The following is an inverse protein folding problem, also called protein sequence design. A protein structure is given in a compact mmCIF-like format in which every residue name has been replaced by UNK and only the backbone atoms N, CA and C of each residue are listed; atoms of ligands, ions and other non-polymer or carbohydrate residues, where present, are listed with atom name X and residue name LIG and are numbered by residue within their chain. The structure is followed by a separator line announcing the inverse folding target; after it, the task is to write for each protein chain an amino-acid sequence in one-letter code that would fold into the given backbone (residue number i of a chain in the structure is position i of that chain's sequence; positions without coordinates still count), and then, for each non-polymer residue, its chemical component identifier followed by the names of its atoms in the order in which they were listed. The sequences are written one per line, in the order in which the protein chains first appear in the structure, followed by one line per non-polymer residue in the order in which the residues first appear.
data_IF_805758015852
#
_entry.id   IF_805758015852
#
_cell.length_a   1.000
_cell.length_b   1.000
_cell.length_c   1.000
_cell.angle_alpha   90.00
_cell.angle_beta   90.00
_cell.angle_gamma   90.00
#
_symmetry.space_group_name_H-M   'P 1'
#
loop_
_entity.id
_entity.type
_entity.pdbx_description
1 polymer ?
#
# COMPACT_ATOMS: atom_id res chain seq x y z
N UNK A 1 44.38 -5.79 -17.87
CA UNK A 1 43.71 -4.87 -17.94
C UNK A 1 42.67 -5.56 -16.74
N UNK A 2 42.80 -4.85 -16.01
CA UNK A 2 42.15 -5.65 -14.06
C UNK A 2 40.31 -4.80 -14.60
N UNK A 3 39.59 -5.88 -15.01
CA UNK A 3 38.39 -5.05 -14.76
C UNK A 3 37.92 -5.18 -13.22
N UNK A 4 38.04 -4.27 -12.40
CA UNK A 4 37.36 -4.20 -10.86
C UNK A 4 35.49 -4.07 -11.20
N UNK A 5 35.16 -5.36 -11.24
CA UNK A 5 33.58 -5.66 -11.24
C UNK A 5 33.44 -5.03 -9.30
N UNK A 6 33.28 -3.99 -9.15
CA UNK A 6 32.46 -3.58 -8.04
C UNK A 6 31.28 -4.18 -7.95
N UNK A 7 30.46 -5.29 -7.88
CA UNK A 7 29.41 -5.48 -6.90
C UNK A 7 29.03 -4.52 -6.12
N UNK A 8 28.80 -3.12 -6.20
CA UNK A 8 27.70 -2.92 -5.00
C UNK A 8 26.88 -3.18 -4.34
N UNK A 9 26.88 -3.91 -3.36
CA UNK A 9 26.02 -4.63 -2.74
C UNK A 9 25.26 -3.29 -1.96
N UNK A 10 23.85 -3.36 -2.34
CA UNK A 10 23.07 -2.15 -2.67
C UNK A 10 22.67 -2.27 -0.81
N UNK A 11 22.66 -1.63 -0.27
CA UNK A 11 21.87 -1.67 1.11
C UNK A 11 20.30 -2.34 0.73
N UNK A 12 20.46 -3.80 1.74
CA UNK A 12 19.17 -4.81 1.21
C UNK A 12 17.51 -4.06 1.98
N UNK A 13 17.64 -3.04 1.67
CA UNK A 13 16.33 -1.93 2.53
C UNK A 13 15.54 -2.04 1.04
N UNK A 14 13.98 -2.02 1.37
CA UNK A 14 13.40 -1.46 0.29
C UNK A 14 13.16 -0.43 0.09
N UNK A 15 13.19 0.22 -0.98
CA UNK A 15 13.00 1.53 -1.04
C UNK A 15 11.98 2.28 -0.05
N UNK A 16 11.74 3.43 0.89
CA UNK A 16 11.29 3.96 1.52
C UNK A 16 9.70 4.03 1.47
N UNK A 17 9.43 4.54 0.14
CA UNK A 17 8.09 4.64 -0.86
C UNK A 17 7.48 3.32 -0.77
N UNK A 18 8.09 1.84 -1.21
CA UNK A 18 7.88 0.84 -1.43
C UNK A 18 7.34 0.40 0.07
N UNK A 19 8.07 0.68 1.19
CA UNK A 19 7.66 -0.10 2.65
C UNK A 19 6.49 0.97 2.85
N UNK A 20 6.52 2.05 2.73
CA UNK A 20 5.18 2.80 3.27
C UNK A 20 4.25 2.42 2.45
N UNK A 21 3.67 2.18 1.12
CA UNK A 21 2.72 1.76 0.68
C UNK A 21 1.87 0.06 0.98
N UNK A 22 3.32 -0.93 1.04
CA UNK A 22 3.48 -1.88 1.38
C UNK A 22 2.86 -1.89 2.85
N UNK A 23 3.02 -1.01 3.85
CA UNK A 23 2.35 -1.40 5.08
C UNK A 23 1.12 -0.22 5.09
N UNK A 24 0.95 0.48 4.07
CA UNK A 24 -0.50 0.61 3.90
C UNK A 24 -1.50 -0.47 3.01
N UNK A 25 -1.13 -1.09 2.44
CA UNK A 25 -1.79 -2.58 2.29
C UNK A 25 -1.63 -3.54 3.25
N UNK A 26 -0.45 -3.46 4.04
CA UNK A 26 -1.21 -4.27 4.85
C UNK A 26 -2.51 -3.90 6.13
N UNK A 27 -2.55 -2.61 6.48
CA UNK A 27 -3.54 -2.01 6.80
C UNK A 27 -4.81 -2.61 6.39
N UNK A 28 -4.88 -2.12 4.44
CA UNK A 28 -5.90 -2.62 4.47
C UNK A 28 -6.67 -4.11 4.06
N UNK A 29 -5.33 -4.78 4.10
CA UNK A 29 -5.95 -6.33 3.99
C UNK A 29 -6.39 -7.25 5.31
N UNK A 30 -6.28 -6.50 6.65
CA UNK A 30 -6.22 -6.38 7.83
C UNK A 30 -7.49 -5.71 8.09
N UNK A 31 -8.16 -4.42 7.51
CA UNK A 31 -9.27 -4.03 7.60
C UNK A 31 -10.48 -4.66 6.79
N UNK A 32 -10.24 -5.21 5.64
CA UNK A 32 -11.13 -5.65 4.55
C UNK A 32 -11.55 -7.08 5.12
N UNK A 33 -10.58 -8.25 5.94
CA UNK A 33 -11.51 -9.21 6.96
C UNK A 33 -12.50 -8.18 8.14
N UNK A 34 -12.62 -7.28 8.69
CA UNK A 34 -13.69 -6.73 9.45
C UNK A 34 -14.30 -5.86 8.99
N UNK A 35 -14.69 -5.92 7.63
CA UNK A 35 -15.95 -4.85 6.91
C UNK A 35 -16.46 -5.75 5.59
N UNK A 36 -17.45 -5.33 5.62
CA UNK A 36 -18.68 -6.00 4.54
C UNK A 36 -19.39 -4.75 3.65
N UNK A 37 -19.80 -5.13 2.53
CA UNK A 37 -20.70 -4.68 1.51
C UNK A 37 -20.34 -3.52 0.92
N UNK A 38 -20.73 -2.69 1.23
CA UNK A 38 -19.53 -1.19 0.72
C UNK A 38 -18.76 -0.52 0.86
N UNK A 39 -18.90 -0.86 2.81
CA UNK A 39 -17.31 -0.25 3.12
C UNK A 39 -16.17 -1.85 2.58
N UNK A 40 -16.52 -2.84 2.23
CA UNK A 40 -15.64 -3.60 2.02
C UNK A 40 -15.00 -3.29 0.43
N UNK A 41 -15.95 -3.10 -0.24
CA UNK A 41 -15.47 -2.09 -1.74
C UNK A 41 -14.53 -1.05 -1.45
N UNK A 42 -14.56 -0.20 -0.36
CA UNK A 42 -13.51 1.01 -0.68
C UNK A 42 -12.38 0.76 -0.06
N UNK A 43 -12.32 -0.38 1.24
CA UNK A 43 -10.98 -1.04 1.36
C UNK A 43 -10.82 -1.51 0.14
N UNK A 44 -11.28 -2.48 -0.57
CA UNK A 44 -10.47 -2.96 -1.73
C UNK A 44 -9.99 -2.19 -2.70
N UNK A 45 -10.95 -1.29 -2.69
CA UNK A 45 -10.81 0.04 -4.12
C UNK A 45 -9.23 0.79 -3.40
N UNK A 46 -8.93 1.05 -2.39
CA UNK A 46 -7.71 1.39 -1.26
C UNK A 46 -6.83 0.85 -1.55
N UNK A 47 -7.00 -1.00 -1.15
CA UNK A 47 -5.93 -2.13 -1.66
C UNK A 47 -5.48 -1.91 -2.84
N UNK A 48 -6.07 -2.21 -3.92
CA UNK A 48 -5.95 -1.83 -5.29
C UNK A 48 -5.20 -0.72 -5.66
N UNK A 49 -5.50 0.40 -5.05
CA UNK A 49 -4.20 1.95 -5.77
C UNK A 49 -3.62 1.75 -5.12
N UNK A 50 -2.53 1.37 -3.52
CA UNK A 50 -1.23 0.96 -3.30
C UNK A 50 -0.40 0.01 -4.01
N UNK A 51 -1.40 -1.55 -4.44
CA UNK A 51 -0.69 -2.23 -5.27
C UNK A 51 -0.59 -1.58 -6.56
N UNK A 52 -1.00 -1.18 -6.97
CA UNK A 52 -0.76 -0.68 -8.37
C UNK A 52 0.53 0.53 -8.11
N UNK A 53 -0.01 1.01 -7.67
CA UNK A 53 1.18 1.98 -7.03
C UNK A 53 2.85 1.18 -6.97
N UNK A 54 2.71 -0.17 -6.35
CA UNK A 54 3.99 -0.72 -6.07
C UNK A 54 4.56 -1.17 -6.50
N UNK A 55 3.09 -2.12 -7.41
CA UNK A 55 3.40 -2.70 -9.13
C UNK A 55 4.12 -1.71 -10.03
N UNK A 56 3.49 -0.26 -10.70
CA UNK A 56 4.19 0.55 -11.34
C UNK A 56 5.66 0.66 -10.95
N UNK A 57 6.11 0.94 -9.74
CA UNK A 57 7.19 1.71 -9.63
C UNK A 57 8.25 0.29 -9.07
N UNK A 58 8.29 -0.75 -8.96
CA UNK A 58 8.78 -1.97 -8.38
C UNK A 58 8.43 -3.26 -8.37
N UNK A 59 7.98 -3.51 -10.16
CA UNK A 59 7.48 -4.60 -11.30
C UNK A 59 7.82 -5.94 -10.36
N UNK A 60 9.54 -6.07 -10.20
CA UNK A 60 10.19 -7.11 -9.82
C UNK A 60 10.03 -7.53 -8.22
N UNK A 61 8.54 -6.74 -7.70
CA UNK A 61 8.76 -6.86 -5.96
C UNK A 61 8.16 -7.81 -5.96
N UNK A 62 8.12 -8.84 -5.14
CA UNK A 62 7.32 -10.00 -4.37
C UNK A 62 6.57 -9.51 -3.24
N UNK A 63 5.36 -8.23 -3.79
CA UNK A 63 4.29 -7.89 -2.62
C UNK A 63 3.92 -9.04 -1.92
N UNK A 64 3.50 -9.79 -2.60
CA UNK A 64 2.88 -11.11 -0.91
C UNK A 64 3.98 -11.45 -0.24
N UNK A 65 5.36 -11.97 -0.57
CA UNK A 65 5.97 -12.09 0.49
C UNK A 65 6.49 -10.88 1.71
N UNK A 66 6.05 -9.58 0.67
CA UNK A 66 6.88 -8.65 1.84
C UNK A 66 5.64 -8.72 2.60
N UNK A 67 4.23 -8.51 1.80
CA UNK A 67 3.54 -8.67 2.79
C UNK A 67 3.23 -9.35 3.97
N UNK A 68 3.76 -10.64 3.89
CA UNK A 68 3.63 -11.62 4.78
C UNK A 68 4.50 -11.50 5.94
N UNK A 69 5.43 -10.85 5.27
CA UNK A 69 6.40 -10.82 6.31
C UNK A 69 6.30 -9.31 7.75
N UNK A 70 5.45 -8.24 6.66
CA UNK A 70 4.81 -7.61 7.72
C UNK A 70 3.96 -7.73 8.47
N UNK A 71 2.37 -8.60 8.39
CA UNK A 71 1.93 -8.64 9.12
C UNK A 71 1.97 -9.71 10.26
N UNK A 72 2.93 -10.68 10.04
CA UNK A 72 3.56 -11.60 10.58
C UNK A 72 4.94 -11.30 11.67
N UNK A 73 5.31 -9.58 11.39
CA UNK A 73 6.54 -9.30 12.37
C UNK A 73 6.08 -9.14 13.51
N UNK A 74 6.81 -9.51 14.82
CA UNK A 74 6.57 -9.67 16.29
C UNK A 74 6.10 -8.20 16.88
N UNK A 75 6.43 -6.89 15.62
CA UNK A 75 6.02 -5.76 16.45
C UNK A 75 4.89 -5.26 15.70
N UNK A 76 3.93 -6.50 14.57
CA UNK A 76 2.70 -5.64 14.13
C UNK A 76 1.50 -6.06 14.75
N UNK A 77 0.90 -5.06 15.82
CA UNK A 77 -0.50 -5.14 16.31
C UNK A 77 -0.96 -3.89 16.17
N UNK A 78 -2.09 -3.96 17.40
CA UNK A 78 -3.08 -2.65 17.61
C UNK A 78 -2.44 -1.22 17.37
N UNK A 79 -1.31 -1.05 17.88
CA UNK A 79 -0.67 0.28 17.92
C UNK A 79 -0.28 0.99 16.55
N UNK A 80 0.51 -0.58 15.69
CA UNK A 80 0.95 -0.56 14.25
C UNK A 80 -0.07 -0.34 13.58
N UNK A 81 -0.96 -1.06 13.54
CA UNK A 81 -2.49 -0.96 12.96
C UNK A 81 -2.70 0.29 12.82
N UNK A 82 -3.05 0.96 14.12
CA UNK A 82 -3.46 2.51 14.08
C UNK A 82 -2.69 3.84 13.63
N UNK A 83 -0.95 3.65 13.56
CA UNK A 83 -0.17 4.26 12.68
C UNK A 83 -0.40 4.27 11.43
N UNK A 84 0.12 2.82 10.93
CA UNK A 84 -0.72 2.72 9.37
C UNK A 84 -2.47 3.16 9.13
N UNK A 85 -3.30 3.12 9.63
CA UNK A 85 -4.62 3.69 9.42
C UNK A 85 -4.17 4.99 9.58
N UNK A 86 -3.39 6.14 10.20
CA UNK A 86 -3.97 7.46 10.11
C UNK A 86 -3.20 7.35 9.12
N UNK A 87 -1.74 7.39 8.86
CA UNK A 87 -0.87 7.40 7.74
C UNK A 87 -1.62 7.16 6.32
N UNK A 88 -2.24 6.06 6.06
CA UNK A 88 -3.32 5.92 5.07
C UNK A 88 -3.96 6.44 4.59
N UNK A 89 -5.02 6.47 5.68
CA UNK A 89 -5.99 7.82 5.52
C UNK A 89 -5.58 9.18 5.19
N UNK A 90 -4.48 9.85 5.20
CA UNK A 90 -3.91 10.92 4.87
C UNK A 90 -3.58 11.13 3.87
N UNK A 91 -3.36 10.30 3.14
CA UNK A 91 -3.32 9.96 1.73
C UNK A 91 -4.57 9.68 0.83
N UNK A 92 -5.29 8.42 0.83
CA UNK A 92 -7.05 8.06 0.90
C UNK A 92 -7.95 8.78 0.63
N UNK A 93 -8.08 10.28 2.00
CA UNK A 93 -9.22 10.80 1.85
C UNK A 93 -9.18 11.94 1.20
N UNK A 94 -8.17 12.28 0.96
CA UNK A 94 -7.99 13.26 -0.35
C UNK A 94 -8.00 12.91 -1.56
N UNK A 95 -7.93 11.33 -2.14
CA UNK A 95 -7.92 10.81 -3.37
C UNK A 95 -9.14 10.53 -3.04
N UNK A 96 -10.05 9.86 -2.65
CA UNK A 96 -11.58 9.58 -2.68
C UNK A 96 -12.39 10.76 -2.92
N UNK A 97 -11.79 11.92 -2.33
CA UNK A 97 -12.69 13.13 -2.43
C UNK A 97 -12.65 13.52 -4.10
N UNK A 98 -11.21 13.43 -4.62
CA UNK A 98 -10.81 14.13 -6.12
C UNK A 98 -11.53 13.17 -6.87
N UNK A 99 -11.51 11.91 -6.51
CA UNK A 99 -12.24 10.81 -7.49
C UNK A 99 -13.79 10.51 -7.37
N UNK A 100 -14.22 10.84 -6.20
CA UNK A 100 -15.44 11.59 -6.26
C UNK A 100 -15.97 12.47 -7.02
N UNK A 101 -15.09 13.54 -6.89
CA UNK A 101 -14.93 14.94 -8.00
C UNK A 101 -15.35 14.94 -9.78
N UNK A 102 -13.95 13.83 -9.86
CA UNK A 102 -14.04 13.24 -10.96
C UNK A 102 -15.13 12.68 -11.59
N UNK A 103 -15.65 11.44 -10.69
CA UNK A 103 -16.71 10.59 -11.03
C UNK A 103 -17.87 11.17 -10.94
N UNK A 104 -18.56 12.25 -10.52
CA UNK A 104 -19.52 12.93 -10.81
C UNK A 104 -19.60 14.26 -11.99
N UNK A 105 -18.73 14.54 -12.56
CA UNK A 105 -18.42 15.11 -13.84
C UNK A 105 -18.63 14.22 -15.12
N UNK A 106 -18.54 12.55 -14.75
CA UNK A 106 -17.89 12.09 -16.07
C UNK A 106 -19.17 10.74 -15.91
N UNK A 107 -19.58 9.97 -14.83
CA UNK A 107 -20.30 8.75 -14.62
C UNK A 107 -21.70 9.85 -14.25
N UNK A 108 -22.32 11.33 -14.29
CA UNK A 108 -23.81 11.69 -14.01
C UNK A 108 -23.87 11.16 -12.15
N UNK A 109 -23.13 11.63 -11.33
CA UNK A 109 -23.42 11.75 -10.04
C UNK A 109 -24.27 13.43 -9.89
N UNK A 110 -26.24 12.93 -9.33
CA UNK A 110 -26.93 13.76 -9.83
C UNK A 110 -26.71 15.29 -8.85
#
# INVERSE_FOLDING_TARGET
MIFLLAAAAALTGLPKADEDDLRCLAYLSVAAGKVDGDQRRKVDGGALYYFGRIESRSPQLDIGAQLEKILHAPGYGPETYQADKARCHGQLDPLATRFDAWRGRYEGGE
#
